data_IF_967015431618
#
_entry.id   IF_967015431618
#
_cell.length_a   1.000
_cell.length_b   1.000
_cell.length_c   1.000
_cell.angle_alpha   90.00
_cell.angle_beta   90.00
_cell.angle_gamma   90.00
#
_symmetry.space_group_name_H-M   'P 1'
#
loop_
_entity.id
_entity.type
_entity.pdbx_description
1 polymer ?
#
# COMPACT_ATOMS: atom_id res chain seq x y z
N UNK A 1 -10.93 -0.84 9.93
CA UNK A 1 -10.55 -0.69 8.72
C UNK A 1 -9.22 0.41 9.23
N UNK A 2 -7.87 0.03 9.11
CA UNK A 2 -7.15 0.73 8.59
C UNK A 2 -6.89 1.56 7.33
N UNK A 3 -6.60 2.56 7.38
CA UNK A 3 -5.81 3.23 6.15
C UNK A 3 -4.19 3.69 6.00
N UNK A 4 -3.91 3.25 4.84
CA UNK A 4 -2.47 3.49 4.86
C UNK A 4 -1.97 4.47 3.45
N UNK A 5 -1.38 5.40 3.42
CA UNK A 5 -1.20 6.43 2.60
C UNK A 5 0.33 6.13 2.82
N UNK A 6 0.91 6.06 1.06
CA UNK A 6 1.84 5.92 0.70
C UNK A 6 2.77 6.98 -0.30
N UNK A 7 3.88 7.73 0.10
CA UNK A 7 4.11 8.75 -0.36
C UNK A 7 5.90 8.71 -1.06
N UNK A 8 6.56 8.13 -2.38
CA UNK A 8 7.90 8.66 -2.32
C UNK A 8 8.20 8.19 -3.64
N UNK A 9 9.68 7.69 -3.49
CA UNK A 9 9.95 7.26 -4.97
C UNK A 9 9.13 6.31 -6.14
N UNK A 10 8.30 6.01 -7.27
CA UNK A 10 7.56 5.36 -7.81
C UNK A 10 7.86 3.58 -7.44
N UNK A 11 9.26 3.82 -7.26
CA UNK A 11 9.92 2.24 -7.27
C UNK A 11 9.21 1.83 -5.68
N UNK A 12 9.54 2.64 -5.08
CA UNK A 12 8.94 2.53 -2.92
C UNK A 12 8.05 2.63 -3.15
N UNK A 13 7.14 3.26 -3.89
CA UNK A 13 5.65 3.34 -3.40
C UNK A 13 4.68 1.44 -4.11
N UNK A 14 5.61 1.08 -5.44
CA UNK A 14 4.67 -0.07 -6.01
C UNK A 14 5.47 -0.95 -4.98
N UNK A 15 6.71 -1.22 -4.36
CA UNK A 15 7.04 -1.88 -3.25
C UNK A 15 5.95 -2.52 -2.03
N UNK A 16 6.02 -1.10 -1.58
CA UNK A 16 5.27 -1.23 -0.41
C UNK A 16 3.85 -1.34 -0.74
N UNK A 17 3.24 -1.11 -1.44
CA UNK A 17 1.82 -0.98 -1.72
C UNK A 17 1.63 -2.79 -2.53
N UNK A 18 2.97 -3.58 -3.35
CA UNK A 18 2.56 -5.14 -3.57
C UNK A 18 2.46 -5.59 -2.07
N UNK A 19 3.23 -5.48 -0.48
CA UNK A 19 3.70 -5.82 0.64
C UNK A 19 2.35 -6.08 1.32
N UNK A 20 1.52 -4.22 1.29
CA UNK A 20 0.24 -4.66 1.96
C UNK A 20 -0.63 -5.34 1.39
N UNK A 21 -0.79 -5.07 -0.47
CA UNK A 21 -1.81 -6.21 -0.64
C UNK A 21 -1.53 -7.63 -0.80
N UNK A 22 -0.83 -8.01 -0.31
CA UNK A 22 -0.61 -9.51 -0.39
C UNK A 22 -0.78 -9.19 1.16
N UNK A 23 -0.13 -8.87 2.00
CA UNK A 23 -0.63 -8.91 3.54
C UNK A 23 -2.05 -9.10 4.08
N UNK A 24 -2.73 -8.03 3.17
CA UNK A 24 -4.57 -7.85 3.21
C UNK A 24 -5.15 -9.41 2.61
N UNK A 25 -4.33 -9.88 1.64
CA UNK A 25 -4.99 -11.06 0.90
C UNK A 25 -4.96 -12.41 2.07
N UNK A 26 -3.86 -12.47 2.78
CA UNK A 26 -3.58 -13.28 3.82
C UNK A 26 -3.87 -13.42 5.08
N UNK A 27 -4.36 -11.97 5.74
CA UNK A 27 -4.91 -11.90 6.91
C UNK A 27 -6.41 -11.61 6.68
N UNK A 28 -7.04 -11.19 5.46
CA UNK A 28 -8.42 -10.86 5.79
C UNK A 28 -8.25 -9.53 6.10
N UNK A 29 -7.69 -8.98 6.50
CA UNK A 29 -7.89 -7.60 6.90
C UNK A 29 -8.15 -6.47 6.11
N UNK A 30 -9.61 -5.59 6.88
CA UNK A 30 -9.56 -4.21 5.74
C UNK A 30 -8.74 -3.21 5.60
N UNK A 31 -8.08 -3.54 5.00
CA UNK A 31 -6.73 -2.35 4.54
C UNK A 31 -7.52 -1.67 3.47
N UNK A 32 -7.51 0.14 3.39
CA UNK A 32 -7.46 1.12 2.51
C UNK A 32 -6.29 1.20 2.02
N UNK A 33 -5.75 1.30 1.21
CA UNK A 33 -4.06 1.51 0.56
C UNK A 33 -4.20 2.83 -0.57
N UNK A 34 -3.68 3.95 0.10
CA UNK A 34 -3.67 5.18 -1.31
C UNK A 34 -2.33 5.22 -1.52
N UNK A 35 -1.55 5.34 -2.37
CA UNK A 35 -0.50 5.42 -3.32
C UNK A 35 -0.53 6.76 -4.19
N UNK A 36 0.97 8.09 -3.38
CA UNK A 36 0.87 9.06 -4.17
C UNK A 36 2.05 8.79 -4.36
N UNK A 37 1.66 8.62 -6.17
CA UNK A 37 3.09 8.84 -7.13
C UNK A 37 3.60 10.02 -7.47
N UNK A 38 4.27 10.89 -6.59
CA UNK A 38 4.68 11.85 -6.68
C UNK A 38 5.38 12.39 -8.06
N UNK A 39 4.98 12.97 -8.99
CA UNK A 39 5.57 13.19 -10.31
C UNK A 39 6.32 14.62 -10.50
#
# INVERSE_FOLDING_TARGET
>A
MVKIAICDEPVVCGNIENILLNYKRYNFEEIEIEVFYSG
#
